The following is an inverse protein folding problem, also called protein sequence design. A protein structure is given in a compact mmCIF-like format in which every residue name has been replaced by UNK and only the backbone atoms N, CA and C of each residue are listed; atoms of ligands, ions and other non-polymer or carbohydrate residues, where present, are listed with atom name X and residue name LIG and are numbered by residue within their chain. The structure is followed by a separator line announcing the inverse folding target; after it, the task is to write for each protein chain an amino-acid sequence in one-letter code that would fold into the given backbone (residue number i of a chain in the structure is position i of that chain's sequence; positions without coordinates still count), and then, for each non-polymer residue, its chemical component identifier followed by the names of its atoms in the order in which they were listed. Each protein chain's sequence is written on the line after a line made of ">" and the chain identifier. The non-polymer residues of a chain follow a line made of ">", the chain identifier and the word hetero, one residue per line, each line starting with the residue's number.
data_IF_036172732546
#
_entry.id   IF_036172732546
#
_cell.length_a   1.000
_cell.length_b   1.000
_cell.length_c   1.000
_cell.angle_alpha   90.00
_cell.angle_beta   90.00
_cell.angle_gamma   90.00
#
_symmetry.space_group_name_H-M   'P 1'
#
loop_
_entity.id
_entity.type
_entity.pdbx_description
1 polymer ?
#
# COMPACT_ATOMS: atom_id res chain seq x y z
N UNK A 1 -13.47 -28.35 7.80
CA UNK A 1 -12.61 -27.15 7.25
C UNK A 1 -12.75 -27.48 6.12
N UNK A 2 -12.54 -28.03 5.68
CA UNK A 2 -12.50 -28.66 4.11
C UNK A 2 -13.32 -27.92 3.18
N UNK A 3 -15.11 -28.05 3.67
CA UNK A 3 -16.15 -27.35 2.94
C UNK A 3 -16.25 -26.01 3.09
N UNK A 4 -15.84 -25.49 4.12
CA UNK A 4 -15.11 -24.01 4.07
C UNK A 4 -14.26 -23.46 3.33
N UNK A 5 -13.32 -24.60 2.90
CA UNK A 5 -12.30 -23.78 1.85
C UNK A 5 -12.18 -23.91 0.65
N UNK A 6 -13.35 -25.45 -0.06
CA UNK A 6 -13.88 -25.40 -0.76
C UNK A 6 -14.53 -24.29 -1.23
N UNK A 7 -15.56 -23.82 -0.69
CA UNK A 7 -16.62 -22.12 -0.59
C UNK A 7 -16.02 -21.29 -0.61
N UNK A 8 -15.38 -20.76 0.29
CA UNK A 8 -13.97 -19.94 -0.32
C UNK A 8 -13.01 -19.97 -1.60
N UNK A 9 -12.73 -21.37 -2.02
CA UNK A 9 -11.82 -21.49 -3.42
C UNK A 9 -13.45 -20.83 -4.44
N UNK A 10 -14.35 -21.42 -4.42
CA UNK A 10 -15.63 -21.54 -5.22
C UNK A 10 -15.77 -20.11 -5.34
N UNK A 11 -16.25 -19.11 -4.44
CA UNK A 11 -16.54 -17.65 -4.47
C UNK A 11 -15.47 -17.00 -4.82
N UNK A 12 -14.09 -17.04 -4.70
CA UNK A 12 -12.97 -16.24 -4.55
C UNK A 12 -12.05 -16.72 -5.94
N UNK A 13 -12.06 -17.61 -6.25
CA UNK A 13 -11.10 -17.78 -7.73
C UNK A 13 -12.09 -18.49 -8.59
N UNK A 14 -12.90 -19.31 -8.76
CA UNK A 14 -13.53 -20.06 -9.50
C UNK A 14 -15.39 -19.47 -10.00
N UNK A 15 -15.56 -18.79 -9.25
CA UNK A 15 -16.87 -17.58 -9.79
C UNK A 15 -17.00 -17.42 -11.32
N UNK A 16 -17.79 -17.55 -12.13
CA UNK A 16 -17.65 -17.58 -13.14
C UNK A 16 -17.36 -15.88 -13.56
N UNK A 17 -17.98 -14.75 -12.62
CA UNK A 17 -17.52 -13.55 -13.24
C UNK A 17 -16.22 -13.21 -12.78
N UNK A 18 -15.06 -13.66 -12.09
CA UNK A 18 -13.94 -13.69 -12.06
C UNK A 18 -13.06 -14.59 -13.06
N UNK A 19 -13.35 -15.51 -12.97
CA UNK A 19 -13.13 -16.84 -14.24
C UNK A 19 -12.65 -15.95 -16.10
N UNK A 20 -14.09 -15.46 -16.06
CA UNK A 20 -14.17 -14.67 -17.33
C UNK A 20 -13.88 -13.19 -17.09
N UNK A 21 -13.06 -12.85 -16.36
CA UNK A 21 -13.02 -11.44 -16.03
C UNK A 21 -11.94 -11.04 -16.81
N UNK A 22 -12.26 -9.99 -18.35
CA UNK A 22 -10.82 -9.18 -18.52
C UNK A 22 -11.25 -7.84 -18.68
N UNK A 23 -10.20 -7.10 -18.47
CA UNK A 23 -9.40 -5.84 -18.64
C UNK A 23 -9.94 -5.05 -20.13
N UNK A 24 -10.94 -4.23 -19.88
CA UNK A 24 -10.98 -3.77 -21.27
C UNK A 24 -11.60 -2.09 -20.97
N UNK A 25 -11.82 -1.59 -21.60
CA UNK A 25 -11.99 0.05 -21.75
C UNK A 25 -13.46 0.15 -21.95
N UNK A 26 -14.49 -0.70 -22.39
CA UNK A 26 -15.89 -0.72 -22.15
C UNK A 26 -16.30 -1.35 -21.34
N UNK A 27 -15.68 -2.44 -20.58
CA UNK A 27 -16.76 -3.40 -20.07
C UNK A 27 -16.22 -3.11 -18.48
N UNK A 28 -14.69 -2.52 -18.30
CA UNK A 28 -14.84 -2.46 -16.56
C UNK A 28 -14.59 -1.24 -16.24
N UNK A 29 -15.02 -0.62 -14.73
CA UNK A 29 -15.46 0.65 -14.91
C UNK A 29 -13.94 1.35 -14.38
N UNK A 30 -14.12 2.55 -14.27
CA UNK A 30 -12.61 3.10 -14.03
C UNK A 30 -11.55 2.82 -15.05
N UNK A 31 -11.46 2.03 -16.21
CA UNK A 31 -10.46 1.54 -17.27
C UNK A 31 -9.84 2.40 -18.14
N UNK A 32 -10.43 3.72 -17.91
CA UNK A 32 -9.93 4.86 -19.26
C UNK A 32 -8.83 5.88 -18.36
N UNK A 33 -7.88 5.97 -19.07
CA UNK A 33 -6.73 7.10 -18.68
C UNK A 33 -7.25 8.23 -18.32
N UNK A 34 -8.40 8.80 -19.09
CA UNK A 34 -9.05 10.39 -18.92
C UNK A 34 -9.59 9.49 -17.49
N UNK A 35 -10.53 8.73 -17.09
CA UNK A 35 -10.63 8.62 -15.58
C UNK A 35 -9.49 8.80 -14.74
N UNK A 36 -9.08 7.84 -14.90
CA UNK A 36 -7.61 7.76 -14.11
C UNK A 36 -7.17 9.13 -13.68
N UNK A 37 -6.90 10.10 -14.94
CA UNK A 37 -6.11 11.33 -14.53
C UNK A 37 -7.36 12.23 -13.83
N UNK A 38 -8.35 12.06 -14.15
CA UNK A 38 -9.86 12.83 -13.77
C UNK A 38 -9.81 13.07 -12.04
N UNK A 39 -9.51 11.54 -11.62
CA UNK A 39 -10.23 10.99 -9.96
C UNK A 39 -9.20 11.18 -9.40
N UNK A 40 -7.12 11.62 -10.17
CA UNK A 40 -6.84 12.22 -9.43
C UNK A 40 -6.72 13.37 -9.09
N UNK A 41 -6.95 14.18 -10.23
CA UNK A 41 -7.31 15.72 -10.14
C UNK A 41 -8.35 16.26 -9.05
N UNK A 42 -9.16 15.47 -9.18
CA UNK A 42 -10.35 15.29 -8.36
C UNK A 42 -9.92 15.33 -6.75
N UNK A 43 -9.30 14.01 -6.75
CA UNK A 43 -8.96 13.76 -5.00
C UNK A 43 -7.90 14.58 -5.01
N UNK A 44 -6.74 15.40 -5.64
CA UNK A 44 -6.13 16.52 -5.38
C UNK A 44 -7.05 17.62 -4.71
N UNK A 45 -7.72 18.46 -5.56
CA UNK A 45 -8.73 19.34 -6.03
C UNK A 45 -9.94 19.08 -4.83
N UNK A 46 -10.18 18.25 -3.71
CA UNK A 46 -11.31 18.04 -3.29
C UNK A 46 -10.15 18.19 -1.65
N UNK A 47 -8.98 17.53 -1.37
CA UNK A 47 -8.01 17.87 -0.61
C UNK A 47 -7.71 19.08 -0.60
N UNK A 48 -7.63 20.14 -1.16
CA UNK A 48 -6.98 21.06 -1.38
C UNK A 48 -8.18 22.22 -0.83
N UNK A 49 -9.79 21.99 -1.14
CA UNK A 49 -10.54 22.72 -0.92
C UNK A 49 -10.74 22.26 0.87
N UNK A 50 -10.80 21.02 1.02
CA UNK A 50 -11.25 20.83 2.78
C UNK A 50 -10.16 21.53 3.41
N UNK A 51 -9.02 21.71 2.75
CA UNK A 51 -7.74 22.03 3.24
C UNK A 51 -8.35 23.62 3.71
N UNK A 52 -8.46 24.33 2.62
CA UNK A 52 -8.77 26.30 2.59
C UNK A 52 -10.00 26.19 3.32
N UNK A 53 -11.07 25.21 2.95
CA UNK A 53 -12.00 25.72 3.43
C UNK A 53 -12.04 25.32 5.08
N UNK A 54 -11.47 24.33 5.87
CA UNK A 54 -10.84 24.52 7.17
C UNK A 54 -10.01 25.37 8.02
N UNK A 55 -9.53 25.52 7.41
CA UNK A 55 -8.39 27.05 7.21
C UNK A 55 -8.82 28.64 7.44
N UNK A 56 -9.77 28.82 6.71
CA UNK A 56 -10.94 29.36 6.30
C UNK A 56 -12.07 29.73 7.45
N UNK A 57 -12.73 28.41 7.36
CA UNK A 57 -14.24 28.51 8.54
C UNK A 57 -13.67 28.03 9.92
N UNK A 58 -12.99 27.69 10.39
CA UNK A 58 -12.44 27.12 11.84
C UNK A 58 -11.42 28.01 12.24
N UNK A 59 -11.56 28.77 13.77
CA UNK A 59 -10.36 29.07 14.45
C UNK A 59 -9.21 27.76 14.36
N UNK A 60 -8.22 28.34 14.80
CA UNK A 60 -6.92 27.20 14.45
C UNK A 60 -6.84 26.42 15.53
N UNK A 61 -7.69 26.12 16.36
CA UNK A 61 -7.59 25.41 17.67
C UNK A 61 -8.46 24.17 18.08
N UNK A 62 -9.76 24.08 17.19
CA UNK A 62 -10.80 23.16 16.75
C UNK A 62 -10.42 21.59 16.17
N UNK A 63 -9.83 20.86 16.89
CA UNK A 63 -9.73 19.45 16.13
C UNK A 63 -11.14 18.56 15.96
N UNK A 64 -11.61 18.62 14.86
CA UNK A 64 -13.15 18.42 14.66
C UNK A 64 -13.07 16.09 14.76
N UNK A 65 -13.83 16.44 16.08
CA UNK A 65 -14.05 14.84 16.55
C UNK A 65 -14.98 13.81 15.56
N UNK A 66 -14.23 13.61 14.31
CA UNK A 66 -14.79 12.35 13.56
C UNK A 66 -15.04 10.89 14.32
N UNK A 67 -15.02 10.87 15.76
CA UNK A 67 -16.07 10.02 16.46
C UNK A 67 -15.43 8.56 15.74
N UNK A 68 -16.08 7.50 15.80
CA UNK A 68 -15.64 6.12 15.68
C UNK A 68 -15.74 6.14 14.08
N UNK A 69 -15.78 7.07 13.08
CA UNK A 69 -15.55 6.86 12.07
C UNK A 69 -14.57 6.11 11.15
N UNK A 70 -12.90 6.88 11.65
CA UNK A 70 -11.82 6.14 11.27
C UNK A 70 -11.57 4.47 12.04
N UNK A 71 -12.14 4.22 12.79
CA UNK A 71 -12.23 2.51 13.50
C UNK A 71 -12.64 2.11 12.20
N UNK A 72 -13.99 2.68 11.80
CA UNK A 72 -14.88 1.71 11.16
C UNK A 72 -14.34 1.69 9.60
N UNK A 73 -13.64 2.85 9.21
CA UNK A 73 -12.87 2.49 7.75
C UNK A 73 -11.91 2.08 8.37
N UNK A 74 -10.77 1.50 9.34
CA UNK A 74 -9.85 0.77 9.41
C UNK A 74 -10.09 -0.51 9.29
N UNK A 75 -11.40 -0.91 10.04
CA UNK A 75 -11.83 -2.26 10.22
C UNK A 75 -12.14 -2.51 8.40
N UNK A 76 -12.89 -1.77 7.60
CA UNK A 76 -13.30 -2.42 6.07
C UNK A 76 -12.30 -2.29 5.47
N UNK A 77 -11.31 -1.54 5.68
CA UNK A 77 -9.90 -1.65 4.64
C UNK A 77 -9.31 -3.10 5.49
N UNK A 78 -9.43 -3.35 6.45
CA UNK A 78 -8.59 -4.54 6.53
C UNK A 78 -9.08 -5.92 5.82
N UNK A 79 -10.96 -5.81 6.35
CA UNK A 79 -11.29 -6.91 5.42
C UNK A 79 -11.54 -6.76 3.75
N UNK A 80 -11.42 -5.56 3.26
CA UNK A 80 -10.75 -5.44 1.69
C UNK A 80 -10.05 -6.00 1.57
N UNK A 81 -8.38 -5.58 2.08
CA UNK A 81 -7.11 -6.20 1.97
C UNK A 81 -7.27 -7.64 2.14
N UNK A 82 -7.66 -8.44 3.22
CA UNK A 82 -7.88 -10.18 3.50
C UNK A 82 -8.33 -10.44 2.37
N UNK A 83 -9.72 -9.86 1.95
CA UNK A 83 -10.18 -10.74 0.58
C UNK A 83 -9.58 -10.79 -0.47
N UNK A 84 -8.73 -9.59 -0.90
CA UNK A 84 -7.98 -9.41 -1.73
C UNK A 84 -6.79 -9.96 -1.88
N UNK A 85 -5.97 -10.11 -0.31
CA UNK A 85 -5.18 -11.05 -0.54
C UNK A 85 -5.60 -12.75 -0.66
N UNK A 86 -6.43 -13.22 0.27
CA UNK A 86 -6.95 -14.47 -0.08
C UNK A 86 -7.24 -14.96 -1.46
N UNK A 87 -7.99 -13.94 -2.06
CA UNK A 87 -8.38 -13.96 -3.83
C UNK A 87 -6.93 -14.14 -4.64
N UNK A 88 -6.28 -13.25 -4.41
CA UNK A 88 -5.46 -13.73 -5.44
C UNK A 88 -4.03 -14.75 -5.10
N UNK A 89 -4.39 -14.93 -3.78
CA UNK A 89 -3.49 -16.37 -3.17
C UNK A 89 -3.56 -17.66 -3.89
N UNK A 90 -5.09 -17.50 -3.80
CA UNK A 90 -6.28 -18.76 -4.28
C UNK A 90 -6.17 -18.73 -5.63
N UNK A 91 -6.30 -17.72 -6.54
CA UNK A 91 -6.33 -17.61 -7.93
C UNK A 91 -5.05 -17.90 -8.35
N UNK A 92 -3.90 -17.55 -7.98
CA UNK A 92 -2.21 -17.50 -8.34
C UNK A 92 -2.08 -19.52 -8.10
N UNK A 93 -2.39 -19.56 -6.87
CA UNK A 93 -1.96 -21.52 -6.40
C UNK A 93 -3.46 -22.00 -7.51
N UNK A 94 -4.10 -21.94 -8.34
CA UNK A 94 -5.09 -22.50 -9.06
C UNK A 94 -4.25 -22.30 -10.48
N UNK A 95 -3.87 -20.82 -10.45
CA UNK A 95 -3.02 -20.67 -12.39
C UNK A 95 -1.97 -22.11 -12.11
N UNK A 96 -1.10 -21.64 -10.88
CA UNK A 96 -0.07 -22.45 -11.05
C UNK A 96 -0.64 -24.22 -11.04
N UNK A 97 -1.79 -24.36 -10.78
CA UNK A 97 -1.88 -25.91 -10.41
C UNK A 97 -2.30 -26.32 -12.40
N UNK A 98 -3.23 -25.32 -12.57
CA UNK A 98 -3.33 -25.49 -14.03
C UNK A 98 -2.53 -25.84 -15.25
N UNK A 99 -1.16 -24.78 -14.87
CA UNK A 99 -0.55 -24.54 -15.76
C UNK A 99 1.13 -25.35 -15.37
N UNK A 100 1.02 -26.15 -14.46
CA UNK A 100 1.91 -27.07 -14.27
C UNK A 100 2.18 -28.29 -14.83
N UNK A 101 1.28 -28.43 -15.54
CA UNK A 101 1.31 -29.43 -16.80
C UNK A 101 2.37 -29.06 -18.17
N UNK A 102 1.58 -27.47 -18.57
CA UNK A 102 2.19 -26.91 -19.73
C UNK A 102 4.23 -26.27 -19.05
N UNK A 103 4.51 -26.77 -18.25
CA UNK A 103 5.62 -25.84 -17.34
C UNK A 103 6.42 -27.20 -16.77
N UNK A 104 6.15 -28.06 -17.42
CA UNK A 104 6.82 -29.79 -16.73
C UNK A 104 8.45 -29.71 -16.79
N UNK A 105 9.05 -28.64 -17.73
CA UNK A 105 10.33 -28.73 -17.80
C UNK A 105 11.40 -27.55 -17.50
N UNK A 106 11.43 -26.07 -16.99
CA UNK A 106 12.07 -25.26 -17.35
C UNK A 106 11.65 -24.43 -16.37
N UNK A 107 10.65 -23.60 -15.66
CA UNK A 107 10.28 -22.85 -15.12
C UNK A 107 9.22 -23.17 -13.43
N UNK A 108 10.33 -22.16 -12.61
CA UNK A 108 9.86 -22.33 -10.94
C UNK A 108 8.61 -21.51 -10.71
N UNK A 109 6.99 -21.99 -9.67
CA UNK A 109 6.34 -21.17 -9.85
C UNK A 109 6.57 -19.54 -9.72
N UNK A 110 8.26 -19.34 -8.49
CA UNK A 110 8.20 -18.12 -8.23
C UNK A 110 8.55 -16.88 -9.36
N UNK A 111 9.57 -17.88 -10.63
CA UNK A 111 9.80 -17.37 -11.71
C UNK A 111 8.46 -16.29 -12.56
N UNK A 112 7.42 -17.42 -12.58
CA UNK A 112 6.34 -17.08 -13.12
C UNK A 112 5.53 -15.81 -12.53
N UNK A 113 5.62 -15.65 -10.93
CA UNK A 113 5.34 -14.32 -10.47
C UNK A 113 5.76 -13.13 -10.61
N UNK A 114 7.42 -13.33 -10.62
CA UNK A 114 8.70 -12.56 -11.04
C UNK A 114 8.15 -11.99 -12.64
N UNK A 115 7.87 -12.99 -13.65
CA UNK A 115 8.41 -12.54 -15.10
C UNK A 115 7.15 -13.54 -15.95
N UNK A 116 6.48 -12.61 -16.48
CA UNK A 116 5.26 -13.30 -16.74
C UNK A 116 5.57 -13.29 -18.46
N UNK A 117 5.13 -14.61 -19.06
CA UNK A 117 5.29 -14.83 -20.51
C UNK A 117 4.88 -13.57 -21.57
N UNK A 118 5.87 -13.34 -22.40
CA UNK A 118 5.36 -12.22 -23.41
C UNK A 118 3.71 -12.66 -24.20
N UNK A 119 2.77 -11.14 -24.18
CA UNK A 119 1.47 -11.51 -24.48
C UNK A 119 1.07 -11.61 -23.89
N UNK A 120 0.63 -12.16 -22.05
CA UNK A 120 0.24 -12.21 -21.81
C UNK A 120 -1.01 -11.39 -21.67
N UNK A 121 -2.43 -11.94 -21.57
CA UNK A 121 -3.46 -11.01 -21.78
C UNK A 121 -4.06 -10.56 -20.86
N UNK A 122 -4.33 -9.23 -19.94
CA UNK A 122 -4.46 -8.71 -19.18
C UNK A 122 -5.87 -9.28 -18.56
N UNK A 123 -6.52 -11.10 -18.42
CA UNK A 123 -7.56 -11.55 -18.61
C UNK A 123 -7.23 -12.85 -17.53
N UNK A 124 -8.45 -13.48 -16.52
CA UNK A 124 -8.62 -14.18 -15.80
C UNK A 124 -8.36 -13.80 -14.34
N UNK A 125 -8.50 -14.41 -13.61
CA UNK A 125 -8.71 -14.80 -11.96
C UNK A 125 -7.43 -13.83 -11.12
N UNK A 126 -6.00 -13.90 -11.14
CA UNK A 126 -5.30 -12.81 -11.08
C UNK A 126 -6.01 -11.35 -11.78
N UNK A 127 -6.20 -11.10 -12.53
CA UNK A 127 -6.81 -9.67 -13.37
C UNK A 127 -7.69 -8.87 -12.13
N UNK A 128 -8.66 -10.05 -12.13
CA UNK A 128 -9.36 -9.55 -11.41
C UNK A 128 -9.71 -9.09 -9.92
N UNK A 129 -8.56 -9.85 -9.34
CA UNK A 129 -8.42 -9.39 -7.66
C UNK A 129 -7.11 -8.18 -7.97
N UNK A 130 -6.24 -8.10 -8.83
CA UNK A 130 -5.79 -6.87 -9.11
C UNK A 130 -6.62 -5.77 -9.80
N UNK A 131 -7.89 -5.78 -10.11
CA UNK A 131 -8.89 -4.91 -10.47
C UNK A 131 -9.33 -4.25 -8.90
N UNK A 132 -9.87 -5.85 -8.05
CA UNK A 132 -10.11 -5.15 -6.68
C UNK A 132 -9.25 -4.21 -6.13
N UNK A 133 -8.26 -5.00 -6.06
CA UNK A 133 -6.85 -3.43 -5.85
C UNK A 133 -7.21 -2.49 -6.31
N UNK A 134 -6.78 -2.38 -7.26
CA UNK A 134 -7.07 -0.83 -7.91
C UNK A 134 -7.81 -0.03 -7.42
N UNK A 135 -9.20 -1.13 -7.36
CA UNK A 135 -10.68 0.05 -6.96
C UNK A 135 -10.50 0.19 -5.06
N UNK A 136 -9.42 -0.56 -4.73
CA UNK A 136 -9.53 -0.91 -2.72
C UNK A 136 -8.56 0.66 -2.78
N UNK A 137 -7.56 1.06 -4.08
CA UNK A 137 -7.11 2.24 -3.50
C UNK A 137 -7.88 3.65 -3.53
N UNK A 138 -8.73 3.84 -4.12
CA UNK A 138 -9.80 4.64 -4.13
C UNK A 138 -10.25 4.77 -2.61
N UNK A 139 -10.73 3.88 -1.83
CA UNK A 139 -11.48 4.03 -0.90
C UNK A 139 -10.08 3.91 0.31
N UNK A 140 -8.77 3.85 0.37
CA UNK A 140 -7.74 4.17 0.84
C UNK A 140 -7.45 5.59 0.95
N UNK A 141 -7.73 6.09 -0.40
CA UNK A 141 -7.58 7.39 -0.11
C UNK A 141 -8.48 8.20 0.47
N UNK A 142 -9.55 7.89 0.99
CA UNK A 142 -10.37 8.28 1.88
C UNK A 142 -10.12 9.01 2.95
N UNK A 143 -8.79 7.95 3.77
CA UNK A 143 -7.94 8.15 4.83
C UNK A 143 -7.28 9.73 4.92
N UNK A 144 -7.33 10.00 3.44
CA UNK A 144 -6.26 11.12 3.49
C UNK A 144 -7.18 12.45 4.40
N UNK A 145 -8.92 12.31 3.29
CA UNK A 145 -9.31 13.16 3.55
C UNK A 145 -10.01 13.49 5.77
N UNK A 146 -10.07 11.76 6.05
CA UNK A 146 -10.13 12.18 7.75
C UNK A 146 -8.51 12.37 8.68
N UNK A 147 -7.50 12.03 7.18
CA UNK A 147 -6.10 13.15 8.36
C UNK A 147 -6.57 14.60 8.07
N UNK A 148 -6.82 15.27 6.74
CA UNK A 148 -7.18 16.49 6.48
C UNK A 148 -8.16 16.97 7.51
N UNK A 149 -9.51 16.50 7.86
CA UNK A 149 -10.30 17.04 8.77
C UNK A 149 -10.00 16.99 10.74
N UNK A 150 -9.25 15.95 10.68
CA UNK A 150 -8.51 15.69 12.22
C UNK A 150 -7.46 16.55 12.33
N UNK A 151 -6.41 16.54 11.70
CA UNK A 151 -5.01 17.04 11.84
C UNK A 151 -5.02 18.62 11.25
N UNK A 152 -5.72 18.79 10.74
CA UNK A 152 -5.65 20.29 9.51
C UNK A 152 -4.56 20.20 9.04
N UNK A 153 -4.03 18.93 8.11
CA UNK A 153 -2.52 18.98 8.15
C UNK A 153 -2.52 18.76 6.54
N UNK A 154 -2.28 19.17 5.35
CA UNK A 154 -1.90 18.62 3.97
C UNK A 154 -0.90 17.86 4.14
N UNK A 155 -0.65 16.79 4.41
CA UNK A 155 0.72 15.74 4.10
C UNK A 155 1.18 15.40 2.92
N UNK A 156 1.86 16.40 1.86
CA UNK A 156 2.04 16.06 0.54
C UNK A 156 2.80 14.85 0.46
N UNK A 157 3.67 14.34 1.17
CA UNK A 157 4.23 13.46 0.86
C UNK A 157 3.04 11.82 0.71
N UNK A 158 1.76 12.12 1.90
CA UNK A 158 0.36 11.64 1.64
C UNK A 158 -0.06 11.21 0.45
N UNK A 159 -0.74 12.37 0.00
CA UNK A 159 -1.02 12.53 -1.23
C UNK A 159 -0.44 12.43 -2.57
N UNK A 160 0.87 12.48 -2.52
CA UNK A 160 1.92 12.26 -3.41
C UNK A 160 1.67 10.57 -3.70
N UNK A 161 1.93 9.96 -2.30
CA UNK A 161 2.22 8.29 -2.65
C UNK A 161 1.24 7.83 -2.90
N UNK A 162 -0.56 8.41 -2.23
CA UNK A 162 -2.01 7.79 -2.84
C UNK A 162 -1.91 8.27 -3.97
N UNK A 163 -1.45 9.28 -4.64
CA UNK A 163 -1.99 9.01 -6.30
C UNK A 163 -0.61 8.27 -7.10
N UNK A 164 0.22 8.53 -6.71
CA UNK A 164 1.42 7.41 -7.69
C UNK A 164 0.91 5.81 -7.44
N UNK A 165 0.82 5.09 -5.80
CA UNK A 165 0.43 4.22 -6.32
C UNK A 165 -0.81 3.84 -6.61
N UNK A 166 -1.82 4.55 -6.78
CA UNK A 166 -2.86 4.26 -7.59
C UNK A 166 -2.54 3.94 -8.88
N UNK A 167 -2.12 5.46 -9.49
CA UNK A 167 -1.79 5.11 -11.06
C UNK A 167 -0.33 3.77 -11.44
N UNK A 168 0.03 3.45 -10.58
CA UNK A 168 1.16 1.98 -10.88
C UNK A 168 -0.14 1.00 -10.55
N UNK A 169 -0.76 0.96 -9.87
CA UNK A 169 -1.66 -0.31 -9.83
C UNK A 169 -2.78 -0.23 -11.34
N UNK A 170 -3.04 1.04 -11.96
CA UNK A 170 -3.63 1.19 -13.34
C UNK A 170 -2.15 0.49 -14.29
N UNK A 171 -1.12 1.19 -14.49
CA UNK A 171 -0.18 0.66 -14.85
C UNK A 171 -0.07 -0.64 -15.10
N UNK A 172 -0.17 -1.38 -14.05
CA UNK A 172 -0.16 -2.87 -13.98
C UNK A 172 -1.07 -3.89 -14.93
N UNK A 173 -2.57 -3.28 -14.21
CA UNK A 173 -3.94 -3.70 -15.68
C UNK A 173 -3.37 -3.63 -16.81
N UNK A 174 -3.27 -2.39 -16.99
CA UNK A 174 -3.28 -1.89 -18.82
C UNK A 174 -2.10 -2.36 -19.60
N UNK A 175 -0.89 -2.65 -18.53
CA UNK A 175 0.52 -3.30 -19.29
C UNK A 175 1.02 -4.86 -19.31
N UNK A 176 -0.59 -5.43 -18.13
CA UNK A 176 -0.34 -6.82 -17.63
C UNK A 176 1.67 -6.93 -16.94
N UNK A 177 1.67 -6.20 -16.37
CA UNK A 177 3.11 -6.16 -15.78
C UNK A 177 3.13 -6.78 -14.83
N UNK A 178 4.76 -7.58 -15.57
CA UNK A 178 5.19 -8.44 -14.51
C UNK A 178 5.76 -7.82 -12.78
N UNK A 179 5.74 -8.65 -12.29
CA UNK A 179 6.00 -8.46 -10.72
C UNK A 179 4.94 -7.92 -9.95
N UNK A 180 3.32 -7.46 -10.79
CA UNK A 180 2.25 -7.00 -10.27
C UNK A 180 1.65 -8.00 -9.04
N UNK A 181 1.56 -9.28 -9.09
CA UNK A 181 0.81 -10.62 -8.42
C UNK A 181 1.43 -10.39 -6.91
N UNK A 182 3.00 -10.47 -7.04
CA UNK A 182 3.80 -10.65 -5.73
C UNK A 182 3.67 -9.29 -5.00
N UNK A 183 3.99 -8.40 -5.64
CA UNK A 183 3.87 -6.87 -5.17
C UNK A 183 2.12 -6.52 -4.75
N UNK A 184 1.24 -6.98 -5.14
CA UNK A 184 0.21 -7.08 -4.73
C UNK A 184 -0.16 -7.56 -3.36
N UNK A 185 0.52 -9.09 -3.07
CA UNK A 185 0.62 -10.15 -2.11
C UNK A 185 1.33 -9.39 -0.78
N UNK A 186 2.54 -9.01 -1.36
CA UNK A 186 3.24 -8.08 -0.02
C UNK A 186 2.29 -6.97 0.21
N UNK A 187 2.03 -6.08 -0.62
CA UNK A 187 1.29 -4.96 -0.13
C UNK A 187 -0.10 -5.09 0.71
N UNK A 188 -0.83 -5.95 0.47
CA UNK A 188 -1.81 -6.70 1.16
C UNK A 188 -1.99 -6.75 2.81
N UNK A 189 -0.72 -7.76 2.59
CA UNK A 189 -0.50 -8.68 3.84
C UNK A 189 0.08 -7.35 5.03
N UNK A 190 0.84 -6.51 4.19
CA UNK A 190 1.45 -5.33 5.11
C UNK A 190 0.28 -4.18 5.34
N UNK A 191 -0.43 -4.16 4.95
CA UNK A 191 -1.64 -3.31 4.70
C UNK A 191 -3.09 -3.85 5.94
N UNK A 192 -3.30 -4.99 5.90
CA UNK A 192 -4.06 -6.03 6.43
C UNK A 192 -3.40 -5.86 8.47
N UNK A 193 -1.98 -6.29 8.51
CA UNK A 193 -1.22 -5.99 10.11
C UNK A 193 -1.19 -4.18 9.94
N UNK A 194 -1.35 -3.65 9.43
CA UNK A 194 -0.81 -1.87 9.48
C UNK A 194 -2.56 -1.38 9.75
N UNK A 195 -3.84 -1.66 9.23
CA UNK A 195 -5.24 -1.34 9.58
C UNK A 195 -5.10 -2.18 10.94
N UNK A 196 -4.84 -3.43 10.69
CA UNK A 196 -5.48 -4.05 12.20
C UNK A 196 -4.88 -3.33 13.58
N UNK A 197 -3.62 -3.33 13.08
CA UNK A 197 -2.76 -2.35 14.27
C UNK A 197 -3.93 -1.04 14.59
N UNK A 198 -4.08 -0.53 13.46
CA UNK A 198 -4.68 1.09 13.62
C UNK A 198 -6.49 0.73 14.44
N UNK A 199 -7.13 -0.32 13.80
CA UNK A 199 -8.45 -0.38 13.84
C UNK A 199 -8.18 -0.99 15.58
N UNK A 200 -6.85 -1.87 15.94
CA UNK A 200 -7.01 -2.17 17.69
C UNK A 200 -6.55 -1.17 18.64
N UNK A 201 -5.74 0.07 18.17
CA UNK A 201 -5.36 1.26 18.62
C UNK A 201 -6.80 2.12 18.83
N UNK A 202 -7.59 2.03 17.70
CA UNK A 202 -9.28 3.16 17.95
C UNK A 202 -10.18 2.21 19.02
N UNK A 203 -10.04 1.59 19.45
CA UNK A 203 -10.92 0.98 20.45
C UNK A 203 -10.53 0.93 21.66
N UNK A 204 -8.62 1.60 21.72
CA UNK A 204 -8.47 1.95 22.88
C UNK A 204 -7.62 0.70 23.07
N UNK A 205 -7.20 -0.29 22.79
CA UNK A 205 -6.25 -1.18 23.19
C UNK A 205 -4.60 -0.47 22.91
N UNK A 206 -3.71 -0.79 24.43
CA UNK A 206 -2.81 -0.74 24.84
C UNK A 206 -1.58 -0.25 22.79
N UNK A 207 -0.78 0.59 22.74
CA UNK A 207 0.16 0.86 21.62
C UNK A 207 0.99 0.49 21.88
N UNK A 208 1.87 0.07 20.97
CA UNK A 208 3.32 -0.73 20.88
C UNK A 208 4.15 0.34 21.26
N UNK A 209 5.32 -0.13 22.19
CA UNK A 209 6.05 1.36 22.65
C UNK A 209 7.16 1.56 21.34
N UNK A 210 6.96 1.09 20.25
CA UNK A 210 7.81 1.25 19.08
C UNK A 210 7.27 1.51 17.65
N UNK A 211 7.36 2.91 16.67
CA UNK A 211 7.13 2.89 15.82
C UNK A 211 6.41 1.65 14.44
N UNK A 212 5.54 0.81 15.05
CA UNK A 212 5.26 -0.47 14.28
C UNK A 212 5.11 -0.27 12.70
N UNK A 213 4.03 0.90 12.66
CA UNK A 213 3.71 1.26 11.61
C UNK A 213 4.91 1.03 10.29
N UNK A 214 5.59 2.50 10.71
CA UNK A 214 6.59 2.68 9.96
C UNK A 214 7.60 1.42 9.89
N UNK A 215 8.24 0.52 11.04
CA UNK A 215 8.63 -0.49 10.52
C UNK A 215 8.12 -1.39 9.52
N UNK A 216 6.79 -1.61 9.40
CA UNK A 216 6.01 -2.65 8.44
C UNK A 216 6.47 -1.98 7.42
N UNK A 217 5.78 -0.38 6.94
CA UNK A 217 5.90 0.02 5.59
C UNK A 217 7.69 0.03 5.29
N UNK A 218 8.54 0.16 6.46
CA UNK A 218 9.91 -0.21 5.87
C UNK A 218 10.39 -1.89 4.78
N UNK A 219 10.05 -2.88 6.11
CA UNK A 219 10.19 -4.31 5.56
C UNK A 219 9.22 -4.20 3.85
N UNK A 220 7.94 -3.61 4.26
CA UNK A 220 7.55 -3.69 2.82
C UNK A 220 8.00 -2.97 1.55
N UNK A 221 8.61 -1.95 1.75
CA UNK A 221 9.41 -1.06 0.70
C UNK A 221 10.63 -1.98 0.13
N UNK A 222 11.68 -2.47 1.93
CA UNK A 222 12.91 -3.14 0.88
C UNK A 222 12.26 -4.81 0.53
N UNK A 223 11.53 -5.18 1.16
CA UNK A 223 10.70 -6.23 0.08
C UNK A 223 10.15 -6.37 -1.23
N UNK A 224 9.93 -5.01 -1.36
CA UNK A 224 9.85 -4.63 -2.95
C UNK A 224 10.59 -4.02 -3.76
N UNK A 225 11.83 -3.18 -3.22
CA UNK A 225 13.07 -3.40 -4.15
C UNK A 225 13.57 -4.60 -4.21
N UNK A 226 13.65 -5.34 -3.33
CA UNK A 226 14.20 -6.84 -3.75
C UNK A 226 13.65 -7.32 -4.69
N UNK A 227 12.64 -7.82 -4.59
CA UNK A 227 12.07 -8.10 -5.71
C UNK A 227 12.15 -7.32 -7.35
N UNK A 228 12.10 -6.15 -7.22
CA UNK A 228 12.50 -5.16 -8.50
C UNK A 228 13.70 -5.66 -8.93
N UNK A 229 14.81 -6.34 -8.20
CA UNK A 229 16.00 -6.58 -8.78
C UNK A 229 15.97 -7.96 -9.49
N UNK A 230 15.27 -8.53 -8.32
CA UNK A 230 15.00 -10.17 -9.16
C UNK A 230 14.20 -10.18 -10.62
N UNK A 231 13.30 -8.88 -10.51
CA UNK A 231 12.51 -9.09 -12.16
C UNK A 231 13.99 -8.58 -12.93
N UNK A 232 14.66 -7.71 -12.47
CA UNK A 232 15.86 -7.17 -13.73
C UNK A 232 16.48 -8.22 -14.27
N UNK A 233 17.12 -8.71 -13.03
CA UNK A 233 18.15 -10.28 -13.18
C UNK A 233 17.28 -11.29 -14.11
N UNK A 234 16.16 -11.80 -13.79
CA UNK A 234 15.59 -12.28 -14.77
C UNK A 234 15.29 -12.37 -16.21
N UNK A 235 15.12 -10.68 -16.39
CA UNK A 235 14.75 -10.18 -17.92
C UNK A 235 15.90 -10.40 -18.34
N UNK A 236 17.30 -9.86 -18.07
CA UNK A 236 18.43 -10.09 -18.69
C UNK A 236 18.96 -11.77 -18.52
N UNK A 237 18.82 -12.60 -17.63
CA UNK A 237 18.83 -14.18 -17.75
C UNK A 237 18.43 -14.33 -19.01
N UNK A 238 17.08 -14.18 -19.29
CA UNK A 238 15.66 -15.40 -19.66
C UNK A 238 15.23 -15.10 -20.78
N UNK A 239 15.79 -13.44 -21.74
CA UNK A 239 15.26 -13.04 -22.66
C UNK A 239 13.51 -12.50 -22.78
N UNK A 240 13.58 -11.34 -21.50
CA UNK A 240 12.23 -10.46 -21.88
C UNK A 240 10.55 -11.19 -20.95
N UNK A 241 10.61 -9.86 -20.38
CA UNK A 241 9.22 -10.06 -19.69
C UNK A 241 8.23 -9.04 -19.75
N UNK A 242 6.95 -9.51 -19.97
CA UNK A 242 5.75 -8.27 -20.36
C UNK A 242 5.92 -7.24 -19.42
N UNK A 243 5.44 -6.29 -20.34
CA UNK A 243 5.11 -4.87 -19.67
C UNK A 243 6.51 -4.22 -18.85
N UNK A 244 7.71 -4.28 -19.79
CA UNK A 244 9.71 -4.07 -19.36
C UNK A 244 9.18 -2.80 -19.09
N UNK A 245 8.75 -1.84 -19.68
CA UNK A 245 8.72 -0.01 -20.42
C UNK A 245 7.65 0.31 -18.98
N UNK A 246 6.41 -0.23 -18.77
CA UNK A 246 5.26 0.13 -17.40
C UNK A 246 6.61 -0.08 -16.63
N UNK A 247 7.15 -1.81 -16.09
CA UNK A 247 8.30 -1.82 -14.58
C UNK A 247 9.09 -1.00 -14.62
N UNK A 248 9.98 -0.07 -15.51
CA UNK A 248 10.73 0.46 -15.50
C UNK A 248 10.51 1.82 -15.10
N UNK A 249 9.00 2.18 -15.47
CA UNK A 249 8.69 3.56 -14.79
C UNK A 249 8.16 3.64 -13.27
N UNK A 250 7.39 2.27 -13.27
CA UNK A 250 6.99 1.94 -11.73
C UNK A 250 8.24 1.75 -11.19
N UNK A 251 9.16 1.06 -11.28
CA UNK A 251 10.90 1.28 -10.33
C UNK A 251 11.20 2.72 -9.89
N UNK A 252 11.40 3.68 -10.93
CA UNK A 252 11.45 4.61 -11.07
C UNK A 252 10.35 5.74 -9.74
N UNK A 253 9.35 5.29 -9.81
CA UNK A 253 8.42 6.41 -9.04
C UNK A 253 7.97 5.15 -7.94
N UNK A 254 8.44 4.29 -7.35
CA UNK A 254 8.71 3.51 -5.83
C UNK A 254 10.02 4.13 -5.40
N UNK A 255 11.10 4.04 -6.51
CA UNK A 255 12.83 4.80 -5.99
C UNK A 255 12.08 5.97 -5.42
N UNK A 256 11.02 7.11 -6.13
CA UNK A 256 10.90 8.23 -5.37
C UNK A 256 10.40 8.27 -3.96
N UNK A 257 9.11 7.45 -3.76
CA UNK A 257 8.30 6.76 -2.67
C UNK A 257 9.22 6.70 -1.64
N UNK A 258 10.47 5.19 -1.97
CA UNK A 258 11.05 4.74 -1.17
C UNK A 258 12.17 5.93 -0.59
N UNK A 259 12.69 6.56 -1.82
CA UNK A 259 13.52 8.32 -1.11
C UNK A 259 12.73 8.92 -0.16
N UNK A 260 11.34 9.26 -0.61
CA UNK A 260 10.79 10.63 0.57
C UNK A 260 10.55 10.26 1.84
N UNK A 261 10.28 8.66 1.98
CA UNK A 261 10.06 7.75 3.25
C UNK A 261 11.62 7.29 3.96
N UNK A 262 12.38 7.54 3.53
CA UNK A 262 13.80 7.07 4.37
C UNK A 262 14.16 8.81 4.40
N UNK A 263 13.97 10.25 3.57
CA UNK A 263 13.86 11.44 3.91
C UNK A 263 13.14 11.58 5.29
N UNK A 264 11.70 11.25 5.51
CA UNK A 264 10.93 11.22 6.42
C UNK A 264 11.85 10.47 7.51
N UNK A 265 12.24 9.21 7.61
CA UNK A 265 12.35 8.43 8.75
C UNK A 265 14.04 8.76 9.63
N UNK A 266 15.17 9.47 8.21
CA UNK A 266 16.16 10.08 8.83
C UNK A 266 15.61 11.32 9.80
N UNK A 267 15.01 12.02 9.34
CA UNK A 267 14.28 13.37 9.96
C UNK A 267 13.87 13.00 11.37
N UNK A 268 12.94 11.93 11.50
CA UNK A 268 12.29 11.69 12.78
C UNK A 268 13.25 11.23 13.44
N UNK A 269 14.17 10.22 13.31
CA UNK A 269 15.25 9.64 14.14
C UNK A 269 16.37 10.66 14.18
N UNK A 270 16.54 11.30 13.44
CA UNK A 270 17.99 12.97 14.23
C UNK A 270 16.77 13.72 15.13
N UNK A 271 15.57 13.94 14.86
CA UNK A 271 14.78 14.82 16.07
C UNK A 271 14.30 13.78 17.30
N UNK A 272 14.73 12.97 17.39
CA UNK A 272 14.53 12.16 18.59
C UNK A 272 15.96 11.83 19.22
N UNK A 273 16.54 11.86 18.14
CA UNK A 273 17.97 12.16 19.41
C UNK A 273 18.64 13.26 19.64
N UNK A 274 18.14 14.65 19.34
CA UNK A 274 18.30 16.22 19.64
C UNK A 274 17.48 16.14 20.87
N UNK A 275 16.11 15.44 20.84
CA UNK A 275 15.45 15.57 22.15
C UNK A 275 16.25 14.61 23.11
N UNK A 276 16.42 13.62 23.39
CA UNK A 276 17.26 12.64 24.04
C UNK A 276 18.48 13.65 24.45
N UNK A 277 19.33 13.80 23.71
CA UNK A 277 20.65 14.94 24.16
C UNK A 277 19.70 15.83 25.07
N UNK A 278 18.82 16.37 24.76
CA UNK A 278 18.47 17.79 25.47
C UNK A 278 18.30 17.65 26.72
N UNK A 279 17.16 16.29 26.67
CA UNK A 279 16.40 16.00 28.11
C UNK A 279 17.51 14.89 29.15
N UNK A 280 18.50 14.59 28.42
CA UNK A 280 20.39 14.59 29.16
C UNK A 280 21.26 15.83 29.87
N UNK A 281 21.19 16.49 28.91
CA UNK A 281 21.55 18.08 29.19
C UNK A 281 20.82 18.38 30.94
N UNK A 282 19.38 18.74 30.39
CA UNK A 282 18.45 18.76 31.69
C UNK A 282 18.42 18.30 32.79
N UNK A 283 18.84 17.26 32.48
CA UNK A 283 18.59 16.40 33.38
C UNK A 283 20.29 16.57 34.67
N UNK A 284 21.32 16.82 33.55
CA UNK A 284 22.31 17.26 34.33
C UNK A 284 22.86 18.26 35.26
N UNK A 285 22.06 19.64 34.51
CA UNK A 285 21.98 20.82 35.32
C UNK A 285 21.27 21.13 36.32
N UNK A 286 20.45 19.91 36.04
CA UNK A 286 19.22 20.28 37.58
C UNK A 286 19.94 19.53 38.59
N UNK A 287 20.63 18.55 38.43
CA UNK A 287 21.69 17.33 39.75
C UNK A 287 22.42 18.25 39.89
N UNK A 288 22.85 19.27 38.84
CA UNK A 288 24.56 20.24 39.38
C UNK A 288 23.70 21.63 40.00
N UNK A 289 22.56 21.79 40.14
CA UNK A 289 22.28 22.72 40.92
C UNK A 289 21.49 22.51 42.02
N UNK A 290 20.89 21.36 42.54
CA UNK A 290 20.66 20.39 43.75
C UNK A 290 21.98 20.34 44.63
N UNK A 291 22.89 20.02 43.80
CA UNK A 291 24.60 19.33 44.66
C UNK A 291 24.83 21.04 44.96
N UNK A 292 24.89 22.16 44.21
CA UNK A 292 25.38 23.16 44.79
C UNK A 292 24.31 24.12 45.77
N UNK A 293 23.23 23.90 46.23
CA UNK A 293 22.14 24.09 46.89
C UNK A 293 22.27 23.27 48.32
N UNK A 294 22.86 21.85 48.13
CA UNK A 294 23.20 20.76 49.40
C UNK A 294 24.35 21.60 49.94
N UNK A 295 25.32 22.05 48.94
CA UNK A 295 27.04 22.03 49.75
C UNK A 295 26.93 23.53 50.09
N UNK A 296 26.60 24.67 49.99
CA UNK A 296 26.23 25.69 50.39
C UNK A 296 25.47 26.17 51.32
#
# INVERSE_FOLDING_TARGET
>A
MDSIFQTLTYYLSEHPSIVTFRWSHIQSWGSTWSFLFSSIAFYLFLCAIIHIFLAILLRRDRAVPLGPIPALHSLSMVLIYATIFAGILLSTAAEIRETRWFWRRSKTPFQWLLCFPLGTRPSGRVFFWSYMYYLSRFVHMLRTFFTILRMRRLAFFQLFNNSILTFMSFLWLEFSQSFQVLAILLATLAYCIVYGYRFWTAIGLPRACFPFVVNCQMVLLGCNLACHVGVLLLHLMKGGCNGIGAWGFNSVLNGAILFGFLNFYVKMNLGNKNKQQQQAKAAITEKETEKFQRDG
#
